data_IF_840468303711
#
_entry.id   IF_840468303711
#
_cell.length_a   1.000
_cell.length_b   1.000
_cell.length_c   1.000
_cell.angle_alpha   90.00
_cell.angle_beta   90.00
_cell.angle_gamma   90.00
#
_symmetry.space_group_name_H-M   'P 1'
#
loop_
_entity.id
_entity.type
_entity.pdbx_description
1 polymer ?
#
# COMPACT_ATOMS: atom_id res chain seq x y z
N UNK A 1 20.68 -2.97 -4.04
CA UNK A 1 19.43 -1.94 -3.64
C UNK A 1 18.36 -2.29 -4.86
N UNK A 2 17.32 -3.19 -4.37
CA UNK A 2 15.87 -3.50 -5.31
C UNK A 2 15.31 -2.36 -5.41
N UNK A 3 15.20 -1.75 -6.52
CA UNK A 3 14.19 -0.52 -7.00
C UNK A 3 13.17 -1.04 -6.08
N UNK A 4 12.26 -0.01 -5.63
CA UNK A 4 10.50 -0.34 -5.24
C UNK A 4 10.19 0.77 -5.72
N UNK A 5 9.19 -0.25 -6.96
CA UNK A 5 7.78 0.70 -6.82
C UNK A 5 6.97 1.35 -6.07
N UNK A 6 6.14 2.31 -6.61
CA UNK A 6 4.84 2.66 -5.49
C UNK A 6 4.04 3.32 -6.57
N UNK A 7 2.27 2.41 -6.59
CA UNK A 7 1.57 2.57 -6.87
C UNK A 7 0.24 2.67 -6.93
N UNK A 8 -1.19 3.06 -7.44
CA UNK A 8 -2.19 3.12 -6.35
C UNK A 8 -2.78 1.65 -7.14
N UNK A 9 -3.20 1.49 -6.07
CA UNK A 9 -4.61 0.23 -6.13
C UNK A 9 -6.16 0.21 -5.68
N UNK A 10 -6.90 -0.69 -5.46
CA UNK A 10 -8.36 -0.66 -5.26
C UNK A 10 -8.18 -2.57 -5.27
N UNK A 11 -8.62 -3.11 -3.85
CA UNK A 11 -8.77 -3.98 -3.00
C UNK A 11 -10.47 -5.10 -3.64
N UNK A 12 -11.22 -4.21 -4.16
CA UNK A 12 -12.72 -4.95 -5.12
C UNK A 12 -11.84 -4.81 -6.80
N UNK A 13 -10.66 -4.50 -7.11
CA UNK A 13 -10.51 -4.50 -8.79
C UNK A 13 -9.55 -5.36 -8.92
N UNK A 14 -8.80 -5.11 -10.22
CA UNK A 14 -7.41 -6.24 -10.67
C UNK A 14 -6.62 -6.83 -9.55
N UNK A 15 -6.25 -6.19 -8.17
CA UNK A 15 -5.44 -6.38 -7.93
C UNK A 15 -5.69 -7.25 -6.63
N UNK A 16 -7.22 -7.68 -6.33
CA UNK A 16 -7.83 -8.09 -5.35
C UNK A 16 -6.91 -9.19 -4.71
N UNK A 17 -6.78 -10.13 -5.62
CA UNK A 17 -5.73 -11.42 -5.03
C UNK A 17 -4.66 -11.01 -4.36
N UNK A 18 -3.94 -10.40 -5.29
CA UNK A 18 -2.53 -9.47 -4.83
C UNK A 18 -2.48 -9.00 -3.31
N UNK A 19 -3.53 -8.21 -3.09
CA UNK A 19 -3.77 -7.83 -2.17
C UNK A 19 -4.12 -8.86 -0.76
N UNK A 20 -5.25 -9.51 -0.89
CA UNK A 20 -5.13 -10.33 -0.27
C UNK A 20 -4.23 -11.70 0.47
N UNK A 21 -3.67 -11.79 -0.82
CA UNK A 21 -2.17 -12.42 -0.48
C UNK A 21 -1.36 -11.83 0.77
N UNK A 22 -1.23 -10.65 0.48
CA UNK A 22 -0.41 -9.53 1.33
C UNK A 22 -1.12 -9.50 2.76
N UNK A 23 -2.15 -9.36 3.06
CA UNK A 23 -3.24 -8.96 4.45
C UNK A 23 -2.73 -10.53 4.70
N UNK A 24 -2.83 -11.76 3.95
CA UNK A 24 -2.45 -12.73 4.60
C UNK A 24 -0.92 -13.01 5.38
N UNK A 25 -0.26 -12.81 4.58
CA UNK A 25 1.02 -12.82 4.79
C UNK A 25 1.47 -11.74 6.61
N UNK A 26 0.75 -10.51 6.17
CA UNK A 26 0.51 -9.72 7.31
C UNK A 26 -0.65 -10.32 8.15
N UNK A 27 -1.17 -11.48 7.97
CA UNK A 27 -2.14 -11.78 9.50
C UNK A 27 -3.24 -10.49 10.15
N UNK A 28 -3.72 -10.29 8.52
CA UNK A 28 -4.77 -8.96 8.84
C UNK A 28 -5.64 -9.16 7.90
N UNK A 29 -6.60 -8.08 8.08
CA UNK A 29 -6.99 -7.41 6.62
C UNK A 29 -6.88 -6.52 5.37
N UNK A 30 -7.28 -6.89 4.61
CA UNK A 30 -6.70 -5.73 3.26
C UNK A 30 -6.93 -4.33 3.71
N UNK A 31 -6.62 -3.20 3.07
CA UNK A 31 -7.06 -2.24 3.62
C UNK A 31 -8.15 -1.52 2.62
N UNK A 32 -9.25 -0.99 3.25
CA UNK A 32 -10.46 -0.54 2.64
C UNK A 32 -9.92 0.65 1.40
N UNK A 33 -10.99 0.50 0.38
CA UNK A 33 -11.00 1.41 -0.61
C UNK A 33 -9.47 1.68 -1.73
N UNK A 34 -9.09 3.03 -1.82
CA UNK A 34 -8.30 3.37 -2.93
C UNK A 34 -6.94 3.16 -1.75
N UNK A 35 -5.96 2.83 -2.74
CA UNK A 35 -4.60 2.34 -1.32
C UNK A 35 -3.28 2.27 -2.39
N UNK A 36 -2.63 2.46 -1.61
CA UNK A 36 -0.81 2.96 -1.88
C UNK A 36 -0.45 1.17 -1.89
N UNK A 37 0.08 0.77 -3.22
CA UNK A 37 0.66 -0.60 -3.31
C UNK A 37 2.35 -0.62 -3.47
N UNK A 38 2.95 -1.09 -2.52
CA UNK A 38 4.28 -0.63 -2.80
C UNK A 38 5.12 -2.17 -3.57
N UNK A 39 6.08 -2.28 -4.21
CA UNK A 39 6.06 -3.30 -4.94
C UNK A 39 7.50 -3.97 -5.10
N UNK A 40 8.36 -4.35 -5.42
CA UNK A 40 9.86 -4.99 -5.27
C UNK A 40 10.29 -6.22 -6.67
N UNK A 41 9.99 -5.87 -7.51
CA UNK A 41 10.99 -6.47 -8.84
C UNK A 41 9.02 -7.49 -9.40
N UNK A 42 8.61 -6.03 -9.08
CA UNK A 42 7.09 -6.41 -9.41
C UNK A 42 5.94 -7.51 -8.33
N UNK A 43 6.63 -7.24 -7.06
CA UNK A 43 5.96 -8.47 -5.95
C UNK A 43 5.28 -7.31 -5.18
N UNK A 44 4.40 -7.59 -4.77
CA UNK A 44 3.89 -6.92 -3.65
C UNK A 44 4.30 -7.01 -2.35
N UNK A 45 4.40 -5.93 -1.71
CA UNK A 45 5.26 -5.70 -0.27
C UNK A 45 4.92 -5.24 0.95
N UNK A 46 4.51 -4.35 0.47
CA UNK A 46 3.73 -3.30 1.40
C UNK A 46 2.38 -2.37 1.10
N UNK A 47 1.34 -2.85 1.54
CA UNK A 47 0.04 -1.25 0.86
C UNK A 47 -0.47 -0.46 2.60
N UNK A 48 -0.87 0.57 1.97
CA UNK A 48 -1.43 1.09 2.80
C UNK A 48 -2.58 2.05 2.57
N UNK A 49 -4.09 2.19 2.81
CA UNK A 49 -4.75 2.59 3.14
C UNK A 49 -5.31 3.94 2.53
N UNK A 50 -5.47 4.72 1.73
CA UNK A 50 -5.33 6.17 1.93
C UNK A 50 -6.19 7.02 2.88
N UNK A 51 -7.26 6.61 3.01
CA UNK A 51 -8.46 6.90 4.22
C UNK A 51 -8.09 6.12 4.90
N UNK A 52 -8.29 5.25 5.32
CA UNK A 52 -8.32 4.52 6.73
C UNK A 52 -7.18 4.34 7.25
N UNK A 53 -5.91 4.29 6.13
CA UNK A 53 -4.26 4.56 6.76
C UNK A 53 -4.24 2.67 7.56
N UNK A 54 -5.11 2.26 7.15
CA UNK A 54 -4.49 0.39 7.57
C UNK A 54 -3.71 0.04 6.65
N UNK A 55 -2.68 -0.39 7.32
CA UNK A 55 -1.30 -1.35 6.08
C UNK A 55 -1.21 -2.60 6.40
N UNK A 56 -0.92 -3.58 5.88
CA UNK A 56 -0.60 -4.38 5.51
C UNK A 56 0.96 -4.59 4.63
N UNK A 57 1.83 -5.23 5.41
CA UNK A 57 3.34 -5.90 4.59
C UNK A 57 3.70 -6.96 4.94
N UNK A 58 4.74 -7.64 3.94
CA UNK A 58 5.48 -8.68 4.23
C UNK A 58 6.44 -8.61 4.86
N UNK A 59 6.53 -9.32 5.91
CA UNK A 59 7.45 -9.17 7.12
C UNK A 59 8.95 -9.49 6.58
N UNK A 60 9.19 -10.16 6.27
CA UNK A 60 10.28 -10.75 5.56
C UNK A 60 11.01 -9.77 4.05
N UNK A 61 9.68 -8.91 3.74
CA UNK A 61 10.52 -8.21 2.48
C UNK A 61 10.29 -6.90 2.29
N UNK A 62 9.45 -6.52 3.57
CA UNK A 62 9.33 -5.22 3.70
C UNK A 62 10.47 -4.42 4.77
N UNK A 63 10.71 -3.45 4.19
CA UNK A 63 11.92 -2.93 5.08
C UNK A 63 11.23 -1.52 5.85
N UNK A 64 11.76 -0.76 6.83
CA UNK A 64 11.77 0.45 7.65
C UNK A 64 11.31 1.19 6.82
N UNK A 65 12.52 1.76 6.05
CA UNK A 65 12.33 2.77 4.90
C UNK A 65 11.14 2.95 3.92
N UNK A 66 10.47 1.40 3.36
CA UNK A 66 9.83 1.32 2.57
C UNK A 66 8.52 1.77 2.75
N UNK A 67 8.40 1.02 4.18
CA UNK A 67 7.11 1.32 5.09
C UNK A 67 6.91 2.62 5.51
N UNK A 68 8.23 3.79 5.90
CA UNK A 68 7.91 5.09 5.90
C UNK A 68 7.53 5.62 4.85
N UNK A 69 8.39 5.44 3.81
CA UNK A 69 8.05 6.22 2.62
C UNK A 69 6.57 5.96 2.29
N UNK A 70 5.88 4.97 2.35
CA UNK A 70 4.40 4.74 2.21
C UNK A 70 3.47 5.61 2.79
N UNK A 71 4.11 5.63 3.90
CA UNK A 71 3.36 6.51 4.88
C UNK A 71 3.11 8.22 4.96
N UNK A 72 4.64 8.32 4.50
CA UNK A 72 4.09 9.81 4.27
C UNK A 72 3.79 10.47 2.39
N UNK A 73 3.96 8.97 1.55
CA UNK A 73 3.02 9.77 0.24
C UNK A 73 1.73 9.30 0.46
N UNK A 74 1.23 8.31 1.64
CA UNK A 74 0.01 8.45 1.94
C UNK A 74 -0.89 10.01 2.35
N UNK A 75 0.10 10.26 3.39
CA UNK A 75 0.19 11.91 3.87
C UNK A 75 -0.08 13.17 2.88
N UNK A 76 1.01 12.58 2.42
CA UNK A 76 0.86 13.85 0.86
C UNK A 76 -0.30 13.82 -0.16
N UNK A 77 -0.91 12.15 -0.48
CA UNK A 77 -1.93 12.32 -1.03
C UNK A 77 -3.13 12.52 -0.49
N UNK A 78 -3.41 12.34 1.02
CA UNK A 78 -4.26 12.32 1.37
C UNK A 78 -4.58 13.97 1.78
N UNK A 79 -3.96 14.72 1.67
CA UNK A 79 -3.65 16.00 1.70
C UNK A 79 -4.19 16.70 0.43
N UNK A 80 -3.62 16.14 -0.75
CA UNK A 80 -3.51 16.56 -2.29
C UNK A 80 -5.37 16.12 -2.41
N UNK A 81 -5.85 15.42 -2.24
CA UNK A 81 -7.37 15.34 -2.62
C UNK A 81 -8.22 15.59 -2.01
N UNK A 82 -7.82 15.85 -0.52
CA UNK A 82 -8.83 17.05 0.09
C UNK A 82 -9.00 18.33 -0.23
N UNK A 83 -7.42 19.09 -0.82
CA UNK A 83 -7.44 20.23 -1.12
C UNK A 83 -7.96 20.64 -2.49
N UNK A 84 -7.99 19.12 -3.62
CA UNK A 84 -8.55 19.31 -5.08
C UNK A 84 -9.75 18.70 -4.92
N UNK A 85 -10.78 18.28 -4.31
CA UNK A 85 -12.06 17.49 -3.78
C UNK A 85 -12.24 16.35 -4.66
N UNK A 86 -11.16 15.30 -4.65
CA UNK A 86 -11.64 14.19 -5.53
C UNK A 86 -12.36 13.20 -5.23
#
# INVERSE_FOLDING_TARGET
MSAASIRGAVADGADGKLIDRLATLARSHPPEGPMLLAEVEGHPVAAVGIFDGHAISDPRRSTFALRMRLRLLRLQLRITVTLYGI
#
